data_IF_243085757032
#
_entry.id   IF_243085757032
#
_cell.length_a   1.000
_cell.length_b   1.000
_cell.length_c   1.000
_cell.angle_alpha   90.00
_cell.angle_beta   90.00
_cell.angle_gamma   90.00
#
_symmetry.space_group_name_H-M   'P 1'
#
loop_
_entity.id
_entity.type
_entity.pdbx_description
1 polymer ?
#
# COMPACT_ATOMS: atom_id res chain seq x y z
N UNK A 1 2.02 19.49 3.69
CA UNK A 1 1.09 20.97 2.68
C UNK A 1 -0.31 20.32 3.00
N UNK A 2 -1.04 21.16 3.94
CA UNK A 2 -2.78 20.08 4.23
C UNK A 2 -3.20 20.90 2.71
N UNK A 3 -3.75 20.63 1.60
CA UNK A 3 -4.96 20.81 0.66
C UNK A 3 -5.78 20.62 1.57
N UNK A 4 -6.71 22.15 2.00
CA UNK A 4 -7.79 21.95 2.71
C UNK A 4 -8.98 22.21 1.68
N UNK A 5 -9.25 21.24 0.98
CA UNK A 5 -10.73 21.51 0.42
C UNK A 5 -11.94 21.52 0.89
N UNK A 6 -12.49 22.62 1.05
CA UNK A 6 -13.77 22.57 1.78
C UNK A 6 -14.55 21.91 0.67
N UNK A 7 -15.93 21.24 1.88
CA UNK A 7 -16.82 20.39 0.86
C UNK A 7 -18.22 20.30 1.68
N UNK A 8 -19.01 21.27 0.76
CA UNK A 8 -20.26 20.85 1.50
C UNK A 8 -21.31 19.67 1.28
N UNK A 9 -21.61 18.97 2.35
CA UNK A 9 -22.60 17.71 2.19
C UNK A 9 -23.96 18.05 2.20
N UNK A 10 -24.40 18.06 0.94
CA UNK A 10 -25.47 17.88 0.90
C UNK A 10 -26.52 16.52 1.70
N UNK A 11 -27.60 16.83 1.98
CA UNK A 11 -28.55 15.98 3.06
C UNK A 11 -29.01 15.28 2.36
N UNK A 12 -28.50 13.57 2.85
CA UNK A 12 -28.68 12.42 2.56
C UNK A 12 -27.57 12.12 0.55
N UNK A 13 -26.75 12.89 0.61
CA UNK A 13 -25.98 13.14 -0.52
C UNK A 13 -24.72 13.05 0.02
N UNK A 14 -23.63 11.51 -0.28
CA UNK A 14 -22.42 11.44 -0.35
C UNK A 14 -21.14 12.28 -1.09
N UNK A 15 -20.46 12.45 -0.69
CA UNK A 15 -19.17 13.61 -0.91
C UNK A 15 -18.16 12.36 -1.27
N UNK A 16 -17.29 12.25 -2.34
CA UNK A 16 -16.03 11.79 -2.44
C UNK A 16 -14.74 12.19 -2.40
N UNK A 17 -14.12 12.07 -1.69
CA UNK A 17 -12.25 13.23 -1.10
C UNK A 17 -11.76 11.64 -1.59
N UNK A 18 -10.67 12.29 -2.35
CA UNK A 18 -9.56 11.61 -2.84
C UNK A 18 -8.35 12.15 -2.29
N UNK A 19 -7.03 11.66 -1.36
CA UNK A 19 -6.28 12.27 -1.24
C UNK A 19 -5.01 11.14 -1.80
N UNK A 20 -3.91 11.87 -2.07
CA UNK A 20 -2.67 10.70 -2.14
C UNK A 20 -1.68 11.07 -0.77
N UNK A 21 -0.98 9.55 -0.67
CA UNK A 21 0.00 9.49 0.72
C UNK A 21 1.03 8.77 0.22
N UNK A 22 2.46 9.35 -0.15
CA UNK A 22 3.65 8.78 -0.22
C UNK A 22 3.65 7.83 1.04
N UNK A 23 3.36 6.57 1.71
CA UNK A 23 3.88 6.04 3.05
C UNK A 23 5.21 5.27 2.51
N UNK A 24 5.91 5.18 4.27
CA UNK A 24 6.75 4.20 4.13
C UNK A 24 6.19 2.98 4.79
N UNK A 25 7.05 1.72 4.67
CA UNK A 25 6.60 0.55 4.87
C UNK A 25 6.31 0.89 6.67
N UNK A 26 5.41 -0.11 7.09
CA UNK A 26 4.73 0.24 8.34
C UNK A 26 2.79 -0.30 8.87
N UNK A 27 2.70 0.07 9.93
CA UNK A 27 1.39 0.15 10.20
C UNK A 27 0.76 1.42 10.56
N UNK A 28 -0.03 1.75 10.05
CA UNK A 28 -0.81 3.65 10.60
C UNK A 28 -2.08 3.00 10.70
N UNK A 29 -2.44 4.30 11.89
CA UNK A 29 -3.93 4.09 11.77
C UNK A 29 -3.97 5.41 11.21
N UNK A 30 -5.25 5.50 10.44
CA UNK A 30 -5.17 6.47 9.78
C UNK A 30 -6.89 6.90 9.90
N UNK A 31 -7.24 8.52 10.65
CA UNK A 31 -8.18 9.41 11.42
C UNK A 31 -9.11 10.25 10.48
N UNK A 32 -10.14 10.15 9.96
CA UNK A 32 -10.82 11.17 9.24
C UNK A 32 -11.94 11.66 9.94
N UNK A 33 -11.92 12.77 10.30
CA UNK A 33 -12.67 13.74 11.13
C UNK A 33 -13.77 14.68 10.41
N UNK A 34 -14.95 14.30 9.74
CA UNK A 34 -15.71 15.82 9.64
C UNK A 34 -15.82 16.40 10.78
N UNK A 35 -16.23 17.82 10.11
CA UNK A 35 -16.09 18.86 10.91
C UNK A 35 -15.35 19.02 12.55
N UNK A 36 -13.87 18.68 12.35
CA UNK A 36 -12.93 18.91 12.99
C UNK A 36 -12.81 19.99 14.26
N UNK A 37 -13.39 21.32 13.71
CA UNK A 37 -13.40 22.57 14.66
C UNK A 37 -14.56 22.60 15.40
N UNK A 38 -15.87 21.81 15.00
CA UNK A 38 -17.07 21.61 15.94
C UNK A 38 -17.82 23.14 15.68
N UNK A 39 -18.03 23.29 14.21
CA UNK A 39 -18.57 24.47 13.60
C UNK A 39 -20.21 23.93 13.28
N UNK A 40 -20.38 23.09 13.03
CA UNK A 40 -22.06 22.37 12.78
C UNK A 40 -22.34 22.02 13.79
N UNK A 41 -23.18 22.20 14.31
CA UNK A 41 -24.26 21.52 15.68
C UNK A 41 -24.93 20.44 14.64
N UNK A 42 -24.79 19.18 15.18
CA UNK A 42 -25.24 18.13 14.29
C UNK A 42 -26.00 17.40 15.20
N UNK A 43 -26.97 16.28 15.44
CA UNK A 43 -27.90 15.88 16.37
C UNK A 43 -27.02 14.70 16.86
N UNK A 44 -25.81 14.31 16.27
CA UNK A 44 -24.83 13.13 17.01
C UNK A 44 -23.12 13.51 16.31
N UNK A 45 -22.67 14.57 17.81
CA UNK A 45 -21.04 15.12 17.17
C UNK A 45 -20.28 13.81 17.41
N UNK A 46 -20.47 12.78 18.16
CA UNK A 46 -19.71 10.99 18.01
C UNK A 46 -19.44 10.67 17.05
N UNK A 47 -20.65 10.94 15.49
CA UNK A 47 -20.44 9.73 14.37
C UNK A 47 -19.36 10.64 13.27
N UNK A 48 -18.75 11.84 14.09
CA UNK A 48 -18.17 12.35 12.41
C UNK A 48 -16.69 11.78 12.31
N UNK A 49 -16.09 10.95 13.41
CA UNK A 49 -14.47 10.27 13.29
C UNK A 49 -14.66 9.04 12.98
N UNK A 50 -14.23 8.58 11.66
CA UNK A 50 -13.29 7.22 11.36
C UNK A 50 -11.99 7.21 11.58
N UNK A 51 -11.91 5.66 12.07
CA UNK A 51 -10.41 5.28 12.17
C UNK A 51 -10.33 4.27 11.46
N UNK A 52 -8.98 3.84 10.67
CA UNK A 52 -8.74 2.60 9.85
C UNK A 52 -7.27 2.59 9.76
N UNK A 53 -7.23 1.09 10.42
CA UNK A 53 -5.70 0.92 10.17
C UNK A 53 -5.22 -0.08 8.44
N UNK A 54 -4.35 1.07 8.36
CA UNK A 54 -3.37 0.28 6.60
C UNK A 54 -1.89 0.08 7.19
N UNK A 55 -2.06 -1.00 6.33
CA UNK A 55 -0.71 -2.11 6.50
C UNK A 55 0.33 -1.70 5.22
N UNK A 56 1.04 -0.79 5.51
CA UNK A 56 2.15 -0.54 3.87
C UNK A 56 3.27 -1.48 4.17
N UNK A 57 3.05 -2.36 3.35
CA UNK A 57 4.16 -3.39 3.02
C UNK A 57 4.82 -3.19 1.17
N UNK A 58 6.09 -3.51 1.09
CA UNK A 58 7.03 -3.53 -0.02
C UNK A 58 6.22 -5.21 -0.37
N UNK A 59 5.92 -5.35 -1.80
CA UNK A 59 5.59 -6.34 -2.26
C UNK A 59 6.82 -7.05 -2.67
N UNK A 60 7.38 -7.89 -1.99
CA UNK A 60 8.73 -8.43 -1.57
C UNK A 60 8.29 -9.84 -2.72
N UNK A 61 9.12 -9.45 -3.98
CA UNK A 61 8.84 -10.43 -4.88
C UNK A 61 10.14 -11.49 -5.36
N UNK A 62 9.94 -12.16 -3.76
CA UNK A 62 10.58 -12.94 -3.59
C UNK A 62 10.57 -14.22 -4.66
N UNK A 63 9.54 -14.78 -5.25
CA UNK A 63 9.25 -16.00 -6.44
C UNK A 63 10.32 -15.80 -7.31
N UNK A 64 10.65 -14.12 -8.11
CA UNK A 64 11.07 -13.72 -8.91
C UNK A 64 12.45 -14.44 -8.80
N UNK A 65 13.24 -13.93 -7.47
CA UNK A 65 14.54 -14.04 -7.60
C UNK A 65 14.83 -15.14 -6.80
N UNK A 66 14.11 -16.12 -6.14
CA UNK A 66 14.53 -17.71 -6.29
C UNK A 66 14.44 -18.08 -7.63
N UNK A 67 13.99 -17.93 -8.65
CA UNK A 67 13.64 -18.50 -9.78
C UNK A 67 14.38 -18.49 -10.77
N UNK A 68 15.52 -17.22 -10.73
CA UNK A 68 16.23 -16.84 -11.36
C UNK A 68 17.69 -17.46 -10.96
N UNK A 69 17.82 -17.92 -9.50
CA UNK A 69 18.97 -18.14 -9.36
C UNK A 69 19.03 -19.74 -9.57
N UNK A 70 17.68 -19.93 -8.97
CA UNK A 70 17.76 -21.35 -9.68
C UNK A 70 17.77 -21.76 -10.88
N UNK A 71 17.13 -21.01 -11.88
CA UNK A 71 17.84 -21.28 -13.50
C UNK A 71 19.06 -21.18 -13.47
N UNK A 72 19.81 -20.25 -13.09
CA UNK A 72 21.51 -19.90 -13.52
C UNK A 72 22.30 -21.03 -12.90
N UNK A 73 21.80 -21.54 -11.37
CA UNK A 73 22.38 -23.16 -11.21
C UNK A 73 22.20 -24.01 -12.37
N UNK A 74 21.16 -24.64 -12.50
CA UNK A 74 20.52 -25.22 -13.45
C UNK A 74 21.69 -25.00 -14.95
N UNK A 75 21.63 -24.01 -15.46
CA UNK A 75 22.30 -23.75 -16.51
C UNK A 75 23.99 -23.95 -16.49
N UNK A 76 24.48 -23.83 -14.87
CA UNK A 76 26.02 -23.43 -14.52
C UNK A 76 25.99 -25.51 -14.89
N UNK A 77 24.78 -25.92 -13.43
CA UNK A 77 25.50 -27.33 -13.94
C UNK A 77 25.75 -28.57 -15.36
N UNK A 78 24.74 -27.73 -16.35
CA UNK A 78 24.35 -28.10 -17.60
C UNK A 78 25.56 -27.65 -18.10
N UNK A 79 26.34 -26.82 -18.36
CA UNK A 79 27.73 -26.44 -18.87
C UNK A 79 28.99 -27.26 -18.26
N UNK A 80 28.85 -27.72 -17.12
CA UNK A 80 29.91 -28.27 -16.73
C UNK A 80 29.91 -29.69 -17.00
N UNK A 81 28.58 -30.24 -17.08
CA UNK A 81 28.51 -31.52 -17.75
C UNK A 81 28.63 -31.71 -18.70
N UNK A 82 28.64 -30.42 -19.69
CA UNK A 82 28.86 -30.60 -21.34
C UNK A 82 30.63 -30.72 -21.22
N UNK A 83 31.30 -29.56 -20.48
CA UNK A 83 32.49 -29.68 -20.62
C UNK A 83 33.17 -30.66 -20.48
N UNK A 84 32.75 -31.80 -18.59
CA UNK A 84 33.46 -32.88 -18.60
C UNK A 84 33.33 -33.83 -19.88
N UNK A 85 31.79 -33.78 -20.76
CA UNK A 85 32.02 -35.11 -21.56
C UNK A 85 32.80 -34.53 -23.09
N UNK A 86 33.12 -33.35 -23.16
CA UNK A 86 33.90 -33.36 -23.90
C UNK A 86 35.35 -33.02 -23.68
N UNK A 87 35.82 -33.20 -22.46
CA UNK A 87 37.05 -33.71 -22.07
C UNK A 87 37.29 -35.08 -21.93
N UNK A 88 36.75 -35.52 -22.08
CA UNK A 88 36.31 -37.05 -21.67
C UNK A 88 36.74 -37.99 -23.35
#
# INVERSE_FOLDING_TARGET
MSLVERIILFSGKPANIGFVWTAVEGEYNITIIADAHNDVIESNELNNIYTMRIKVSYKKDIFNILHIILLITTIIVLIIIILKFYRD
#
